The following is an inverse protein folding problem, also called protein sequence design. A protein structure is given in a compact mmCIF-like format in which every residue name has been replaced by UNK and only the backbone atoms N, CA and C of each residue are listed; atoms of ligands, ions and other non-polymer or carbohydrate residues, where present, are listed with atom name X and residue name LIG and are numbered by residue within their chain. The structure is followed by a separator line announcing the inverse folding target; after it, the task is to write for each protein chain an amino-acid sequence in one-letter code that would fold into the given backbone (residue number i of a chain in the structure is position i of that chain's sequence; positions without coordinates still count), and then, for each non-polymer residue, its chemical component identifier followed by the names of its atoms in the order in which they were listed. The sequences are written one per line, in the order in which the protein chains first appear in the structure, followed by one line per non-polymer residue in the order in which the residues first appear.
data_IF_081221395672
#
_entry.id   IF_081221395672
#
_cell.length_a   1.000
_cell.length_b   1.000
_cell.length_c   1.000
_cell.angle_alpha   90.00
_cell.angle_beta   90.00
_cell.angle_gamma   90.00
#
_symmetry.space_group_name_H-M   'P 1'
#
loop_
_entity.id
_entity.type
_entity.pdbx_description
1 polymer ?
#
# COMPACT_ATOMS: atom_id res chain seq x y z
N UNK A 1 11.47 -30.22 -58.05
CA UNK A 1 11.40 -31.03 -56.81
C UNK A 1 12.23 -29.66 -56.32
N UNK A 2 11.86 -28.54 -55.16
CA UNK A 2 11.89 -27.40 -54.33
C UNK A 2 12.81 -27.90 -53.63
N UNK A 3 13.80 -27.37 -53.38
CA UNK A 3 14.73 -26.97 -51.99
C UNK A 3 14.26 -25.64 -51.72
N UNK A 4 14.23 -25.19 -50.72
CA UNK A 4 13.71 -24.28 -50.00
C UNK A 4 14.93 -23.40 -48.98
N UNK A 5 14.75 -22.19 -49.02
CA UNK A 5 16.42 -21.61 -48.01
C UNK A 5 15.32 -21.93 -46.37
N UNK A 6 16.14 -21.89 -45.25
CA UNK A 6 15.70 -21.42 -44.28
C UNK A 6 17.33 -21.09 -43.66
N UNK A 7 17.62 -19.54 -43.09
CA UNK A 7 18.78 -19.25 -42.48
C UNK A 7 18.47 -19.64 -41.03
N UNK A 8 19.18 -20.48 -40.34
CA UNK A 8 18.98 -20.70 -39.03
C UNK A 8 19.31 -19.63 -37.99
N UNK A 9 18.38 -19.05 -37.71
CA UNK A 9 17.84 -17.58 -36.30
C UNK A 9 18.25 -18.34 -34.82
N UNK A 10 19.42 -18.22 -34.43
CA UNK A 10 19.76 -19.10 -32.83
C UNK A 10 19.54 -17.46 -31.85
N UNK A 11 18.13 -17.43 -31.42
CA UNK A 11 17.82 -16.95 -29.85
C UNK A 11 19.00 -16.38 -29.15
N UNK A 12 18.33 -14.97 -28.86
CA UNK A 12 18.45 -13.72 -27.95
C UNK A 12 17.83 -14.41 -27.11
N UNK A 13 18.18 -14.69 -25.80
CA UNK A 13 17.83 -14.97 -24.39
C UNK A 13 17.39 -13.39 -23.79
N UNK A 14 16.49 -12.98 -24.11
CA UNK A 14 16.43 -11.49 -23.21
C UNK A 14 15.67 -12.26 -21.97
N UNK A 15 16.57 -11.81 -21.07
CA UNK A 15 16.42 -11.98 -19.39
C UNK A 15 15.56 -10.57 -18.92
N UNK A 16 14.11 -10.98 -19.04
CA UNK A 16 13.19 -9.98 -18.98
C UNK A 16 13.36 -9.45 -17.14
N UNK A 17 14.64 -8.37 -16.86
CA UNK A 17 14.31 -7.94 -15.11
C UNK A 17 12.88 -7.27 -15.40
N UNK A 18 11.94 -8.10 -14.47
CA UNK A 18 10.51 -7.48 -14.13
C UNK A 18 11.10 -6.44 -12.81
N UNK A 19 11.33 -5.28 -13.00
CA UNK A 19 11.74 -4.55 -12.03
C UNK A 19 10.10 -4.42 -11.29
N UNK A 20 9.62 -4.94 -10.31
CA UNK A 20 8.83 -4.66 -9.01
C UNK A 20 9.30 -3.43 -9.10
N UNK A 21 8.83 -2.02 -9.48
CA UNK A 21 8.38 -0.72 -9.17
C UNK A 21 7.17 -0.97 -7.78
N UNK A 22 7.48 -1.17 -6.75
CA UNK A 22 6.86 -1.05 -5.96
C UNK A 22 6.76 0.66 -5.37
N UNK A 23 5.38 1.04 -6.26
CA UNK A 23 5.25 2.10 -6.66
C UNK A 23 4.88 2.62 -5.08
N UNK A 24 5.94 3.13 -4.09
CA UNK A 24 5.94 4.31 -3.30
C UNK A 24 5.85 5.50 -3.85
N UNK A 25 5.07 6.15 -4.41
CA UNK A 25 4.05 7.36 -5.04
C UNK A 25 4.71 8.37 -3.59
N UNK A 26 6.03 8.40 -3.41
CA UNK A 26 6.55 9.28 -2.71
C UNK A 26 6.63 10.91 -3.60
N UNK A 27 5.27 11.35 -3.30
CA UNK A 27 5.18 12.71 -3.98
C UNK A 27 5.38 13.90 -2.44
N UNK A 28 6.06 14.86 -2.91
CA UNK A 28 6.45 15.54 -1.70
C UNK A 28 5.37 16.18 -0.92
N UNK A 29 5.48 15.78 0.47
CA UNK A 29 4.26 16.10 1.89
C UNK A 29 3.23 15.56 1.71
N UNK A 30 2.61 14.70 1.37
CA UNK A 30 2.01 13.61 1.81
C UNK A 30 1.83 13.65 3.03
N UNK A 31 0.23 14.21 3.49
CA UNK A 31 -0.54 14.28 5.25
C UNK A 31 -0.21 13.27 6.00
N UNK A 32 0.03 12.06 5.49
CA UNK A 32 -0.02 10.77 5.70
C UNK A 32 1.45 9.81 5.08
N UNK A 33 1.69 8.92 5.86
CA UNK A 33 2.40 7.43 5.51
C UNK A 33 1.98 6.31 5.77
N UNK A 34 1.66 5.74 5.00
CA UNK A 34 1.23 4.09 5.59
C UNK A 34 2.34 3.24 5.20
N UNK A 35 2.49 1.96 6.12
CA UNK A 35 3.09 1.56 6.21
C UNK A 35 2.69 0.14 6.25
N UNK A 36 2.93 -1.16 5.92
CA UNK A 36 2.92 -2.51 5.40
C UNK A 36 4.29 -3.31 6.34
N UNK A 37 3.66 -3.85 7.56
CA UNK A 37 5.00 -4.58 8.11
C UNK A 37 4.69 -5.75 8.46
N UNK A 38 5.53 -6.77 8.97
CA UNK A 38 5.27 -7.89 9.09
C UNK A 38 3.92 -8.37 10.27
N UNK A 39 2.87 -8.18 9.46
CA UNK A 39 1.30 -8.46 9.59
C UNK A 39 0.34 -7.60 10.45
N UNK A 40 1.35 -6.58 10.11
CA UNK A 40 1.03 -5.19 10.83
C UNK A 40 0.59 -3.97 9.72
N UNK A 41 -0.18 -3.16 10.01
CA UNK A 41 -0.58 -2.05 9.27
C UNK A 41 -0.74 -1.04 9.75
N UNK A 42 0.16 0.46 9.85
CA UNK A 42 0.36 1.39 10.62
C UNK A 42 0.11 2.92 9.26
N UNK A 43 -0.37 3.88 9.37
CA UNK A 43 -0.53 5.04 9.29
C UNK A 43 0.16 5.94 10.53
N UNK A 44 0.66 6.88 9.86
CA UNK A 44 1.13 7.78 10.56
C UNK A 44 1.00 9.35 9.97
N UNK A 45 0.52 10.13 10.78
CA UNK A 45 0.49 11.30 10.58
C UNK A 45 1.51 12.36 9.87
N UNK A 46 1.82 13.18 8.99
CA UNK A 46 3.16 13.59 8.92
C UNK A 46 2.93 15.17 9.04
N UNK A 47 3.97 16.29 9.61
CA UNK A 47 4.13 17.33 9.60
C UNK A 47 2.87 17.85 10.73
N UNK A 48 2.13 19.28 10.41
CA UNK A 48 1.16 19.40 10.89
C UNK A 48 -0.29 18.14 11.14
N UNK A 49 -0.27 16.92 10.51
CA UNK A 49 -1.74 15.82 10.16
C UNK A 49 -1.31 14.99 11.62
N UNK A 50 -2.65 15.25 12.00
CA UNK A 50 -3.22 13.93 13.29
C UNK A 50 -3.68 13.13 12.47
N UNK A 51 -4.47 11.91 12.93
CA UNK A 51 -5.06 10.67 12.74
C UNK A 51 -6.29 11.15 13.64
N UNK A 52 -7.39 11.53 12.87
CA UNK A 52 -8.84 11.56 13.05
C UNK A 52 -9.24 10.18 13.39
N UNK A 53 -9.11 10.04 15.23
CA UNK A 53 -9.67 8.80 15.66
C UNK A 53 -11.38 8.53 15.89
N UNK A 54 -12.30 9.60 15.38
CA UNK A 54 -13.46 9.13 15.42
C UNK A 54 -13.67 8.91 14.17
N UNK A 55 -12.80 8.62 12.75
CA UNK A 55 -13.67 8.44 11.61
C UNK A 55 -13.74 6.82 11.95
N UNK A 56 -14.40 6.43 10.71
CA UNK A 56 -14.41 4.48 10.64
C UNK A 56 -13.16 4.15 10.01
N UNK A 57 -12.06 3.94 10.89
CA UNK A 57 -10.85 3.07 10.27
C UNK A 57 -11.40 1.53 9.77
N UNK A 58 -10.75 1.57 8.32
CA UNK A 58 -11.05 0.30 7.84
C UNK A 58 -9.60 -0.29 7.21
N UNK A 59 -9.25 -1.71 7.04
CA UNK A 59 -8.33 -1.67 6.23
C UNK A 59 -9.02 -3.40 6.08
N UNK A 60 -8.57 -3.67 4.26
CA UNK A 60 -9.05 -4.68 3.73
C UNK A 60 -8.05 -5.64 3.14
N UNK A 61 -7.79 -7.04 3.57
CA UNK A 61 -6.69 -7.63 2.74
C UNK A 61 -7.14 -8.97 2.84
N UNK A 62 -6.71 -9.29 1.24
CA UNK A 62 -7.49 -11.20 1.19
C UNK A 62 -8.93 -11.15 1.35
N UNK A 63 -9.75 -9.99 1.38
CA UNK A 63 -11.02 -10.03 1.56
C UNK A 63 -11.50 -10.27 3.15
N UNK A 64 -10.65 -10.13 4.25
CA UNK A 64 -10.84 -9.78 5.79
C UNK A 64 -10.62 -8.39 5.89
N UNK A 65 -11.95 -7.87 6.57
CA UNK A 65 -11.97 -6.73 6.74
C UNK A 65 -11.86 -6.57 8.36
N UNK A 66 -10.78 -5.40 8.60
CA UNK A 66 -10.28 -4.69 10.11
C UNK A 66 -10.93 -3.84 10.22
N UNK A 67 -12.33 -3.59 10.79
CA UNK A 67 -12.78 -2.61 11.42
C UNK A 67 -12.09 -1.66 12.72
N UNK A 68 -12.87 -0.72 12.58
CA UNK A 68 -11.93 0.04 13.44
C UNK A 68 -11.57 0.03 15.30
N UNK A 69 -12.36 -1.10 15.61
CA UNK A 69 -12.12 -1.67 16.72
C UNK A 69 -11.11 -2.94 16.85
N UNK A 70 -10.34 -2.92 16.18
CA UNK A 70 -9.06 -3.62 15.70
C UNK A 70 -7.46 -2.47 15.54
N UNK A 71 -8.27 -1.25 15.66
CA UNK A 71 -6.95 -0.19 15.11
C UNK A 71 -6.90 0.36 16.46
N UNK A 72 -5.53 0.25 17.20
CA UNK A 72 -5.10 1.34 17.73
C UNK A 72 -4.55 2.49 17.42
N UNK A 73 -5.71 3.77 17.72
CA UNK A 73 -5.58 4.85 17.35
C UNK A 73 -4.84 5.79 18.13
N UNK A 74 -3.84 6.98 17.86
CA UNK A 74 -3.54 7.75 18.56
C UNK A 74 -3.37 8.85 17.88
N UNK A 75 -3.16 10.31 18.49
CA UNK A 75 -2.72 11.75 17.40
C UNK A 75 -1.87 10.82 16.52
N UNK A 76 -0.95 10.73 16.46
CA UNK A 76 0.42 10.70 15.47
C UNK A 76 0.25 9.28 14.59
N UNK A 77 -0.54 8.01 15.11
CA UNK A 77 -0.29 7.01 14.20
C UNK A 77 -1.73 6.43 14.22
N UNK A 78 -2.22 5.47 13.67
CA UNK A 78 -3.06 4.18 13.55
C UNK A 78 -2.40 2.97 13.46
N UNK A 79 -2.39 1.50 13.90
CA UNK A 79 -2.02 0.83 13.82
C UNK A 79 -2.75 -0.54 14.02
N UNK A 80 -3.11 -1.45 12.87
CA UNK A 80 -3.54 -2.82 13.22
C UNK A 80 -2.75 -3.82 13.28
N UNK A 81 -2.73 -4.93 14.19
CA UNK A 81 -1.92 -6.34 13.77
C UNK A 81 -3.03 -7.38 14.17
N UNK A 82 -2.04 -8.33 13.53
CA UNK A 82 -2.52 -9.45 13.15
C UNK A 82 -3.07 -9.44 11.81
N UNK A 83 -2.69 -8.68 11.01
CA UNK A 83 -3.80 -8.54 9.10
C UNK A 83 -2.47 -9.95 8.68
N UNK A 84 -3.17 -10.43 7.64
CA UNK A 84 -2.71 -11.85 6.74
C UNK A 84 -1.83 -11.15 5.79
N UNK A 85 -0.53 -11.96 4.86
CA UNK A 85 0.10 -10.81 4.29
C UNK A 85 -0.19 -11.03 2.91
N UNK A 86 -0.18 -9.93 2.14
CA UNK A 86 -0.66 -9.64 0.97
C UNK A 86 -1.02 -8.40 0.58
N UNK A 87 -1.73 -7.69 -0.24
CA UNK A 87 -2.14 -6.42 -0.89
C UNK A 87 -3.43 -6.07 0.57
N UNK A 88 -3.16 -4.99 0.56
CA UNK A 88 -4.15 -4.58 1.65
C UNK A 88 -4.74 -2.87 0.99
N UNK A 89 -5.97 -3.14 1.52
CA UNK A 89 -6.78 -1.58 0.87
C UNK A 89 -7.22 -0.86 2.40
N UNK A 90 -6.53 0.49 2.68
CA UNK A 90 -6.23 0.78 3.82
C UNK A 90 -7.21 1.95 3.70
N UNK A 91 -8.37 2.82 4.32
CA UNK A 91 -9.15 3.80 4.67
C UNK A 91 -8.31 4.95 5.55
N UNK A 92 -7.76 5.67 5.33
CA UNK A 92 -6.76 6.65 6.07
C UNK A 92 -8.01 8.05 6.58
N UNK A 93 -7.90 8.29 7.43
CA UNK A 93 -8.47 9.67 8.13
C UNK A 93 -7.70 10.72 8.72
N UNK A 94 -7.51 11.86 8.28
CA UNK A 94 -6.43 12.56 8.76
C UNK A 94 -7.08 14.07 8.72
N UNK A 95 -6.51 14.73 10.19
CA UNK A 95 -7.11 16.24 10.16
C UNK A 95 -5.85 16.59 10.57
N UNK A 96 -6.11 18.49 10.24
CA UNK A 96 -5.37 19.48 10.27
C UNK A 96 -5.90 20.99 11.03
N UNK A 97 -6.06 20.97 12.37
CA UNK A 97 -7.38 21.73 12.59
C UNK A 97 -9.08 21.08 11.71
N UNK A 98 -9.52 22.08 11.54
CA UNK A 98 -10.78 21.81 11.32
C UNK A 98 -10.84 21.35 9.61
N UNK A 99 -9.56 21.31 9.03
CA UNK A 99 -9.44 20.50 7.56
C UNK A 99 -9.16 18.57 8.07
N UNK A 100 -9.90 17.72 7.81
CA UNK A 100 -10.09 16.82 7.69
C UNK A 100 -10.20 15.94 6.07
N UNK A 101 -8.83 15.16 5.92
CA UNK A 101 -9.24 14.12 4.91
C UNK A 101 -9.16 12.91 4.77
N UNK A 102 -9.48 12.20 3.71
CA UNK A 102 -9.39 10.78 3.93
C UNK A 102 -9.13 10.30 2.27
N UNK A 103 -8.45 8.77 2.41
CA UNK A 103 -7.98 8.39 1.42
C UNK A 103 -8.02 6.80 1.18
N UNK A 104 -7.77 6.10 0.39
CA UNK A 104 -8.17 4.85 0.18
C UNK A 104 -6.12 4.71 -0.45
N UNK A 105 -5.84 3.90 -0.16
CA UNK A 105 -4.16 3.63 -0.24
C UNK A 105 -4.14 1.88 -0.30
N UNK A 106 -3.40 1.31 -0.98
CA UNK A 106 -3.08 -0.12 -1.27
C UNK A 106 -1.39 0.01 -0.68
N UNK A 107 -1.42 -0.74 0.38
CA UNK A 107 0.00 -1.30 1.06
C UNK A 107 0.15 -2.63 0.77
N UNK A 108 0.80 -3.39 0.65
CA UNK A 108 1.93 -4.62 0.56
C UNK A 108 1.96 -5.06 2.15
N UNK A 109 1.46 -5.94 3.02
CA UNK A 109 1.43 -6.61 4.31
C UNK A 109 2.66 -7.83 4.05
N UNK A 110 3.49 -8.04 4.88
CA UNK A 110 4.58 -8.57 4.44
C UNK A 110 4.67 -9.74 5.65
#
# INVERSE_FOLDING_TARGET
MRLSKTLGSLVATAAALVALTAATDARADAEFTVTGGSGTIEVKGNGHWHINKDAPWKATVGGTTFAKDKWTLSDASAKVSGVPKGDATVKVYVCNGDQCKNAEVKVAVK
#
